data_IF_631868166629
#
_entry.id   IF_631868166629
#
_cell.length_a   1.000
_cell.length_b   1.000
_cell.length_c   1.000
_cell.angle_alpha   90.00
_cell.angle_beta   90.00
_cell.angle_gamma   90.00
#
_symmetry.space_group_name_H-M   'P 1'
#
loop_
_entity.id
_entity.type
_entity.pdbx_description
1 polymer ?
#
# COMPACT_ATOMS: atom_id res chain seq x y z
N UNK A 1 2.47 6.03 29.39
CA UNK A 1 2.77 7.11 28.21
C UNK A 1 1.81 7.14 27.33
N UNK A 2 0.80 8.22 26.95
CA UNK A 2 -0.14 8.00 25.66
C UNK A 2 0.77 8.39 24.36
N UNK A 3 1.18 7.87 23.47
CA UNK A 3 2.11 8.74 22.37
C UNK A 3 0.58 9.02 21.38
N UNK A 4 0.89 10.25 20.91
CA UNK A 4 -0.03 10.94 19.95
C UNK A 4 0.64 10.80 18.52
N UNK A 5 0.19 10.73 17.61
CA UNK A 5 0.36 10.44 16.14
C UNK A 5 -0.77 11.65 15.18
N UNK A 6 -0.25 12.99 14.42
CA UNK A 6 -1.07 13.53 13.26
C UNK A 6 -1.47 12.70 12.54
N UNK A 7 -3.02 12.53 12.27
CA UNK A 7 -3.72 11.92 10.73
C UNK A 7 -5.16 12.19 10.98
N UNK A 8 -5.95 11.70 10.06
CA UNK A 8 -7.41 12.35 9.75
C UNK A 8 -7.78 10.74 10.18
N UNK A 9 -9.35 11.27 10.20
CA UNK A 9 -10.44 10.06 10.60
C UNK A 9 -11.43 10.40 9.50
N UNK A 10 -11.19 9.29 8.24
CA UNK A 10 -12.25 8.69 7.43
C UNK A 10 -13.91 7.87 8.15
N UNK A 11 -14.53 8.82 8.71
CA UNK A 11 -15.60 8.37 9.24
C UNK A 11 -16.56 8.29 7.72
N UNK A 12 -17.75 7.91 7.81
CA UNK A 12 -19.00 7.56 6.96
C UNK A 12 -19.79 8.94 7.15
N UNK A 13 -19.88 9.80 8.03
CA UNK A 13 -20.40 11.14 8.47
C UNK A 13 -19.77 12.09 7.51
N UNK A 14 -18.32 12.12 7.62
CA UNK A 14 -17.07 13.08 7.47
C UNK A 14 -16.97 12.81 5.54
N UNK A 15 -17.02 11.38 5.27
CA UNK A 15 -17.46 10.83 3.62
C UNK A 15 -18.10 11.33 3.10
N UNK A 16 -19.76 11.43 3.51
CA UNK A 16 -20.77 11.52 3.35
C UNK A 16 -20.77 13.54 3.38
N UNK A 17 -20.67 13.91 4.27
CA UNK A 17 -20.08 16.04 4.28
C UNK A 17 -19.03 15.99 2.90
N UNK A 18 -18.35 15.25 2.40
CA UNK A 18 -17.13 15.42 1.54
C UNK A 18 -18.18 15.18 0.08
N UNK A 19 -18.76 14.11 0.05
CA UNK A 19 -20.03 14.23 -1.14
C UNK A 19 -20.36 14.88 -1.49
N UNK A 20 -21.29 15.58 -0.30
CA UNK A 20 -22.46 16.52 -0.40
C UNK A 20 -21.44 18.17 -0.94
N UNK A 21 -20.05 18.07 -0.46
CA UNK A 21 -19.83 19.34 -1.17
C UNK A 21 -19.12 19.54 -2.45
N UNK A 22 -18.76 18.43 -2.52
CA UNK A 22 -18.45 18.35 -4.14
C UNK A 22 -19.44 18.38 -5.31
N UNK A 23 -21.01 17.76 -4.60
CA UNK A 23 -22.01 17.44 -5.69
C UNK A 23 -22.33 19.26 -5.47
N UNK A 24 -22.95 19.80 -4.67
CA UNK A 24 -22.61 21.23 -4.37
C UNK A 24 -21.65 22.28 -5.38
N UNK A 25 -20.67 21.57 -5.71
CA UNK A 25 -19.94 22.53 -5.89
C UNK A 25 -20.05 22.64 -7.74
N UNK A 26 -19.90 23.91 -8.10
CA UNK A 26 -20.00 24.00 -9.45
C UNK A 26 -18.76 24.01 -9.91
N UNK A 27 -18.59 23.40 -10.86
CA UNK A 27 -17.44 22.90 -11.92
C UNK A 27 -17.57 23.39 -13.32
N UNK A 28 -18.48 24.42 -13.89
CA UNK A 28 -18.35 24.81 -14.96
C UNK A 28 -17.23 26.10 -14.62
N UNK A 29 -16.99 26.50 -13.68
CA UNK A 29 -16.02 27.49 -14.00
C UNK A 29 -14.37 26.96 -14.02
N UNK A 30 -14.61 25.60 -14.43
CA UNK A 30 -13.28 25.52 -15.20
C UNK A 30 -13.32 25.50 -16.29
N UNK A 31 -14.26 25.70 -17.14
CA UNK A 31 -14.44 26.13 -18.57
C UNK A 31 -14.27 27.28 -19.34
N UNK A 32 -14.03 27.99 -17.51
CA UNK A 32 -13.78 29.63 -17.96
C UNK A 32 -11.61 29.87 -17.93
N UNK A 33 -11.66 28.80 -17.70
CA UNK A 33 -9.33 28.45 -17.45
C UNK A 33 -9.13 29.16 -19.14
N UNK A 34 -8.09 29.73 -19.38
CA UNK A 34 -7.46 29.86 -20.42
C UNK A 34 -6.55 28.87 -20.42
N UNK A 35 -5.94 27.95 -19.60
CA UNK A 35 -5.43 26.84 -20.02
C UNK A 35 -5.59 26.03 -19.09
N UNK A 36 -4.53 24.80 -19.97
CA UNK A 36 -4.86 23.27 -18.69
C UNK A 36 -4.65 23.29 -17.23
N UNK A 37 -3.10 23.96 -17.30
CA UNK A 37 -2.79 24.19 -15.98
C UNK A 37 -3.94 24.83 -14.62
N UNK A 38 -4.10 25.95 -15.60
CA UNK A 38 -5.40 27.08 -14.49
C UNK A 38 -6.17 26.28 -14.16
N UNK A 39 -7.01 25.05 -15.55
CA UNK A 39 -8.00 24.79 -15.27
C UNK A 39 -7.54 23.59 -14.11
N UNK A 40 -6.54 22.99 -14.01
CA UNK A 40 -6.31 21.79 -13.48
C UNK A 40 -6.22 22.12 -11.85
N UNK A 41 -5.51 23.17 -11.70
CA UNK A 41 -5.11 23.70 -10.04
C UNK A 41 -6.36 24.70 -9.67
N UNK A 42 -7.57 25.38 -10.14
CA UNK A 42 -8.84 25.37 -9.82
C UNK A 42 -9.38 23.96 -9.22
N UNK A 43 -9.57 22.69 -10.30
CA UNK A 43 -9.89 21.57 -9.30
C UNK A 43 -9.43 21.31 -8.47
N UNK A 44 -8.15 21.05 -8.34
CA UNK A 44 -7.08 20.43 -7.58
C UNK A 44 -7.15 21.11 -6.21
N UNK A 45 -7.48 22.46 -6.37
CA UNK A 45 -7.49 23.38 -5.01
C UNK A 45 -8.56 23.08 -4.85
N UNK A 46 -9.96 23.32 -5.18
CA UNK A 46 -11.01 23.56 -4.83
C UNK A 46 -11.51 21.92 -4.38
N UNK A 47 -11.00 20.55 -4.59
CA UNK A 47 -11.43 19.71 -4.22
C UNK A 47 -10.38 19.43 -3.28
N UNK A 48 -9.12 19.52 -2.52
CA UNK A 48 -7.97 19.82 -1.71
C UNK A 48 -8.97 20.24 -0.68
N UNK A 49 -9.22 21.58 -0.66
CA UNK A 49 -9.77 22.46 -0.40
C UNK A 49 -11.21 21.77 0.99
N UNK A 50 -12.47 21.06 0.05
CA UNK A 50 -13.07 20.33 0.59
C UNK A 50 -12.68 19.10 1.62
N UNK A 51 -11.64 18.84 0.98
CA UNK A 51 -11.04 17.54 1.76
C UNK A 51 -10.36 17.83 3.10
N UNK A 52 -9.53 18.99 2.53
CA UNK A 52 -9.31 19.11 4.50
C UNK A 52 -10.34 19.80 5.53
N UNK A 53 -11.20 20.13 4.60
CA UNK A 53 -12.45 21.09 5.65
C UNK A 53 -13.14 19.48 5.87
N UNK A 54 -13.22 18.58 5.24
CA UNK A 54 -14.34 17.10 5.69
C UNK A 54 -13.51 16.64 6.71
N UNK A 55 -11.81 16.15 6.39
CA UNK A 55 -11.12 14.97 7.08
C UNK A 55 -10.00 16.59 7.60
N UNK A 56 -9.76 16.94 9.08
CA UNK A 56 -9.23 18.01 9.67
C UNK A 56 -8.30 17.58 9.82
N UNK A 57 -6.61 17.66 9.90
CA UNK A 57 -5.87 16.82 10.86
C UNK A 57 -5.45 17.19 12.09
N UNK A 58 -5.92 16.06 12.64
CA UNK A 58 -6.13 15.84 14.15
C UNK A 58 -4.78 15.23 14.84
N UNK A 59 -4.54 15.12 16.27
CA UNK A 59 -4.14 14.40 17.04
C UNK A 59 -4.93 13.10 17.59
N UNK A 60 -4.24 11.74 16.56
CA UNK A 60 -4.76 10.67 17.01
C UNK A 60 -3.53 9.78 18.01
N UNK A 61 -4.32 9.31 19.28
CA UNK A 61 -3.92 8.08 19.75
C UNK A 61 -3.01 7.28 19.31
N UNK A 62 -1.92 7.06 19.07
CA UNK A 62 -1.28 6.23 18.49
C UNK A 62 -1.61 4.89 19.55
N UNK A 63 -2.61 3.73 19.37
CA UNK A 63 -3.33 2.77 20.12
C UNK A 63 -1.64 1.58 19.28
N UNK A 64 -1.11 0.85 20.40
CA UNK A 64 -0.39 -0.14 20.66
C UNK A 64 -1.10 -1.57 19.78
N UNK A 65 -1.09 -1.32 18.43
CA UNK A 65 -1.70 -2.48 17.45
C UNK A 65 -1.05 -3.50 17.77
N UNK A 66 0.42 -3.94 18.41
CA UNK A 66 0.84 -5.40 18.52
C UNK A 66 -0.12 -5.73 19.89
N UNK A 67 -1.06 -5.53 20.37
CA UNK A 67 -2.18 -5.97 21.10
C UNK A 67 -3.04 -6.35 19.94
N UNK A 68 -3.04 -7.31 18.91
CA UNK A 68 -4.17 -7.76 18.17
C UNK A 68 -4.94 -8.62 19.59
N UNK A 69 -5.95 -7.72 19.88
CA UNK A 69 -6.61 -8.60 21.38
C UNK A 69 -6.55 -10.12 20.85
N UNK A 70 -6.48 -11.20 21.74
CA UNK A 70 -6.41 -12.40 21.36
C UNK A 70 -7.93 -12.69 20.89
N UNK A 71 -8.00 -12.86 19.38
CA UNK A 71 -9.24 -12.83 19.36
C UNK A 71 -10.16 -13.90 18.89
N UNK A 72 -9.75 -14.78 19.62
CA UNK A 72 -9.64 -16.28 19.75
C UNK A 72 -10.49 -16.25 20.78
N UNK A 73 -9.80 -15.53 22.02
CA UNK A 73 -11.03 -15.62 23.36
C UNK A 73 -12.24 -15.03 23.32
N UNK A 74 -12.92 -16.22 23.66
CA UNK A 74 -14.32 -16.31 23.62
C UNK A 74 -14.77 -16.18 25.23
N UNK A 75 -16.12 -15.67 25.25
CA UNK A 75 -16.85 -16.17 26.87
C UNK A 75 -16.63 -18.00 26.83
N UNK A 76 -16.68 -18.74 25.65
CA UNK A 76 -16.57 -19.73 26.11
C UNK A 76 -15.33 -20.48 26.54
N UNK A 77 -14.48 -19.53 25.98
CA UNK A 77 -12.79 -20.05 26.20
C UNK A 77 -12.34 -19.31 27.77
N UNK A 78 -13.10 -18.01 28.32
CA UNK A 78 -12.92 -17.81 29.28
C UNK A 78 -13.63 -18.70 30.50
N UNK A 79 -15.05 -19.08 30.12
CA UNK A 79 -15.53 -19.88 31.13
C UNK A 79 -14.80 -21.30 31.39
N UNK A 80 -14.18 -22.11 30.52
CA UNK A 80 -13.57 -23.20 30.92
C UNK A 80 -12.41 -23.03 31.38
N UNK A 81 -11.86 -21.91 30.86
CA UNK A 81 -10.40 -21.58 31.48
C UNK A 81 -10.84 -21.47 33.32
N UNK A 82 -12.00 -20.87 33.94
CA UNK A 82 -12.54 -20.48 34.90
C UNK A 82 -12.77 -22.18 35.77
N UNK A 83 -13.41 -22.47 34.64
CA UNK A 83 -13.62 -24.57 35.34
C UNK A 83 -12.90 -25.00 35.50
N UNK A 84 -11.87 -25.03 34.93
CA UNK A 84 -10.06 -25.97 34.82
C UNK A 84 -9.53 -25.28 36.40
N UNK A 85 -9.47 -23.75 36.95
CA UNK A 85 -8.97 -23.44 37.98
C UNK A 85 -10.09 -24.09 39.06
N UNK A 86 -11.02 -24.41 39.04
CA UNK A 86 -11.88 -24.71 39.70
C UNK A 86 -11.53 -26.40 40.32
N UNK A 87 -11.42 -26.72 39.11
CA UNK A 87 -11.08 -28.14 39.53
C UNK A 87 -9.91 -28.51 39.88
N UNK A 88 -9.03 -27.95 39.33
CA UNK A 88 -7.80 -27.47 39.90
C UNK A 88 -7.21 -27.45 41.39
N UNK A 89 -8.24 -26.61 41.84
CA UNK A 89 -8.26 -26.07 43.75
C UNK A 89 -8.93 -27.84 43.85
N UNK A 90 -9.97 -28.39 43.41
CA UNK A 90 -10.92 -29.27 43.88
C UNK A 90 -10.30 -30.47 44.15
N UNK A 91 -9.26 -30.36 43.01
CA UNK A 91 -8.31 -31.86 42.84
C UNK A 91 -6.80 -31.83 43.97
N UNK A 92 -6.90 -30.62 44.38
CA UNK A 92 -5.83 -30.29 46.00
C UNK A 92 -6.20 -30.38 46.99
N UNK A 93 -7.81 -30.69 47.15
CA UNK A 93 -8.54 -30.94 48.08
C UNK A 93 -9.05 -32.78 48.54
N UNK A 94 -9.03 -32.90 47.23
CA UNK A 94 -9.95 -34.80 46.92
C UNK A 94 -9.00 -35.23 46.04
N UNK A 95 -8.14 -35.72 46.74
CA UNK A 95 -7.20 -36.53 45.54
C UNK A 95 -7.68 -37.54 44.23
N UNK A 96 -9.06 -37.93 44.50
CA UNK A 96 -9.55 -38.72 43.86
C UNK A 96 -9.91 -38.18 42.81
N UNK A 97 -9.97 -37.11 42.96
CA UNK A 97 -10.91 -35.82 41.37
C UNK A 97 -9.45 -35.76 40.48
N UNK A 98 -8.70 -35.55 40.85
CA UNK A 98 -7.65 -36.02 39.55
C UNK A 98 -7.33 -36.39 38.26
N UNK A 99 -8.21 -37.54 38.10
CA UNK A 99 -8.55 -37.99 36.75
C UNK A 99 -9.45 -36.80 35.96
N UNK A 100 -10.82 -36.24 37.02
CA UNK A 100 -11.77 -35.68 36.12
C UNK A 100 -10.95 -34.15 35.70
N UNK A 101 -9.93 -33.49 36.99
CA UNK A 101 -8.95 -32.43 36.34
C UNK A 101 -8.43 -32.58 34.80
N UNK A 102 -7.66 -34.10 34.91
CA UNK A 102 -7.06 -33.72 33.86
C UNK A 102 -7.80 -33.85 32.17
N UNK A 103 -9.26 -35.07 32.56
CA UNK A 103 -10.29 -35.05 31.40
C UNK A 103 -10.32 -33.10 31.16
N UNK A 104 -10.88 -32.27 32.29
CA UNK A 104 -10.87 -30.82 31.94
C UNK A 104 -9.71 -29.98 31.35
N UNK A 105 -8.79 -30.55 31.37
CA UNK A 105 -7.35 -30.05 30.77
C UNK A 105 -7.50 -30.72 29.84
N UNK A 106 -7.59 -31.49 29.22
CA UNK A 106 -7.34 -32.05 27.97
C UNK A 106 -8.33 -31.35 26.83
N UNK A 107 -9.45 -31.35 27.80
CA UNK A 107 -10.88 -30.84 26.73
C UNK A 107 -10.71 -29.37 26.77
N UNK A 108 -10.30 -28.59 27.60
CA UNK A 108 -9.73 -27.07 27.77
C UNK A 108 -8.19 -26.97 26.61
N UNK A 109 -7.59 -27.59 26.26
CA UNK A 109 -6.19 -27.85 25.73
C UNK A 109 -6.61 -27.81 23.84
N UNK A 110 -7.72 -28.55 23.87
CA UNK A 110 -8.59 -29.06 22.78
C UNK A 110 -9.45 -28.32 21.94
N UNK A 111 -10.26 -27.58 23.10
CA UNK A 111 -10.82 -26.41 22.82
C UNK A 111 -10.09 -24.89 22.09
N UNK A 112 -9.24 -24.65 22.94
CA UNK A 112 -8.13 -23.85 22.82
C UNK A 112 -7.79 -23.82 21.31
N UNK A 113 -6.70 -25.07 21.01
CA UNK A 113 -6.18 -25.39 19.82
C UNK A 113 -7.09 -25.26 18.85
N UNK A 114 -8.28 -25.50 18.91
CA UNK A 114 -9.66 -25.48 18.12
C UNK A 114 -9.77 -23.53 17.02
N UNK A 115 -10.14 -23.29 18.39
CA UNK A 115 -10.13 -21.37 18.03
C UNK A 115 -9.13 -21.16 17.96
N UNK A 116 -7.81 -21.07 18.16
CA UNK A 116 -7.13 -20.33 17.99
C UNK A 116 -6.85 -21.03 16.06
N UNK A 117 -6.77 -22.58 15.88
CA UNK A 117 -6.96 -22.44 14.07
C UNK A 117 -8.30 -22.15 13.41
N UNK A 118 -9.08 -22.10 14.03
CA UNK A 118 -10.53 -21.50 13.40
C UNK A 118 -9.91 -19.80 13.38
N UNK A 119 -10.01 -19.19 14.41
CA UNK A 119 -9.58 -18.02 14.47
C UNK A 119 -7.69 -17.37 13.28
N UNK A 120 -7.35 -17.32 13.46
CA UNK A 120 -6.09 -17.65 12.36
C UNK A 120 -6.16 -17.79 10.98
N UNK A 121 -7.31 -19.12 10.62
CA UNK A 121 -7.55 -19.57 9.55
C UNK A 121 -8.78 -19.27 8.92
N UNK A 122 -9.56 -18.45 9.91
CA UNK A 122 -10.56 -17.24 9.07
C UNK A 122 -9.48 -16.03 8.64
N UNK A 123 -8.62 -15.23 9.56
CA UNK A 123 -7.91 -13.88 9.24
C UNK A 123 -7.56 -14.28 8.05
N UNK A 124 -6.58 -15.09 7.68
CA UNK A 124 -5.73 -15.60 6.86
C UNK A 124 -6.49 -15.44 5.60
N UNK A 125 -7.81 -16.28 5.31
CA UNK A 125 -8.70 -16.64 4.24
C UNK A 125 -9.46 -15.51 3.89
N UNK A 126 -10.02 -14.85 4.74
CA UNK A 126 -10.55 -13.28 4.62
C UNK A 126 -9.62 -11.62 3.98
N UNK A 127 -8.17 -12.75 4.14
CA UNK A 127 -6.85 -10.77 3.68
C UNK A 127 -7.06 -11.22 2.24
N UNK A 128 -7.05 -10.33 2.02
CA UNK A 128 -6.29 -9.67 0.25
C UNK A 128 -5.22 -10.68 -0.06
N UNK A 129 -4.00 -10.05 0.85
CA UNK A 129 -2.87 -10.65 0.84
C UNK A 129 -2.29 -11.41 1.85
N UNK A 130 -2.85 -13.23 1.05
CA UNK A 130 -2.41 -13.91 2.59
C UNK A 130 -0.99 -14.09 2.46
N UNK A 131 -0.21 -14.12 1.80
CA UNK A 131 1.01 -14.00 2.26
C UNK A 131 1.77 -13.10 3.34
N UNK A 132 1.63 -11.58 3.47
CA UNK A 132 1.57 -10.70 4.32
C UNK A 132 0.77 -10.72 5.56
N UNK A 133 -0.57 -11.43 5.57
CA UNK A 133 -1.30 -11.82 6.70
C UNK A 133 -0.66 -12.70 7.20
N UNK A 134 0.16 -14.15 6.70
CA UNK A 134 0.82 -15.31 7.59
C UNK A 134 2.41 -14.60 7.95
N UNK A 135 2.96 -13.78 7.51
CA UNK A 135 3.84 -13.43 8.07
C UNK A 135 3.68 -12.49 9.00
N UNK A 136 3.02 -11.41 9.03
CA UNK A 136 2.53 -10.60 10.09
C UNK A 136 2.03 -11.43 11.22
N UNK A 137 1.11 -12.59 11.31
CA UNK A 137 0.45 -13.28 12.25
C UNK A 137 2.00 -13.79 12.76
N UNK A 138 2.99 -14.29 11.91
CA UNK A 138 3.85 -14.98 12.71
C UNK A 138 4.90 -14.30 13.32
N UNK A 139 5.16 -12.89 12.85
CA UNK A 139 5.98 -11.67 13.54
C UNK A 139 4.89 -11.47 14.68
N UNK A 140 3.76 -11.31 14.77
CA UNK A 140 3.14 -11.13 16.28
C UNK A 140 3.66 -12.34 17.30
N UNK A 141 3.04 -13.63 16.45
CA UNK A 141 3.15 -14.54 17.70
C UNK A 141 4.80 -14.66 18.48
N UNK A 142 5.76 -14.92 17.24
CA UNK A 142 7.36 -14.36 17.89
C UNK A 142 7.55 -13.46 18.70
N UNK A 143 6.78 -12.59 19.12
CA UNK A 143 6.96 -11.18 19.89
C UNK A 143 8.64 -10.12 18.97
N UNK A 144 8.33 -10.58 17.87
CA UNK A 144 9.27 -10.30 17.16
C UNK A 144 9.05 -8.36 16.86
N UNK A 145 9.86 -8.02 18.27
CA UNK A 145 9.37 -6.76 17.52
C UNK A 145 10.34 -5.79 16.64
N UNK A 146 9.37 -5.22 15.94
CA UNK A 146 10.31 -4.27 14.56
C UNK A 146 11.34 -3.41 15.09
N UNK A 147 12.35 -3.38 15.76
CA UNK A 147 13.75 -2.41 16.20
C UNK A 147 13.74 -1.71 14.61
N UNK A 148 13.29 -0.75 14.78
CA UNK A 148 13.34 0.22 14.18
C UNK A 148 14.61 1.48 13.91
N UNK A 149 16.02 0.58 13.88
CA UNK A 149 17.15 1.15 13.82
C UNK A 149 17.36 2.37 12.65
N UNK A 150 17.77 3.30 13.26
CA UNK A 150 18.48 4.39 11.71
C UNK A 150 19.13 3.55 11.12
N UNK A 151 19.56 3.80 10.09
CA UNK A 151 20.09 3.66 8.68
C UNK A 151 21.65 4.07 9.28
N UNK A 152 22.56 3.42 8.53
CA UNK A 152 23.59 4.30 8.64
C UNK A 152 24.37 3.86 7.28
N UNK A 153 24.56 4.94 6.45
CA UNK A 153 25.29 5.10 5.06
C UNK A 153 26.40 5.61 4.60
N UNK A 154 27.10 4.86 3.70
CA UNK A 154 28.33 5.06 3.62
C UNK A 154 28.76 5.62 2.45
N UNK A 155 29.09 6.87 2.00
CA UNK A 155 28.96 7.51 1.12
C UNK A 155 30.08 7.99 0.80
N UNK A 156 31.26 7.59 -0.04
CA UNK A 156 32.51 7.60 -0.41
C UNK A 156 33.39 7.04 1.37
N UNK A 157 34.09 7.96 1.67
CA UNK A 157 34.75 7.80 3.03
C UNK A 157 34.03 8.42 4.00
N UNK A 158 33.31 9.06 3.91
CA UNK A 158 31.94 9.18 5.03
C UNK A 158 31.31 8.60 5.86
N UNK A 159 30.98 8.49 6.59
CA UNK A 159 29.72 7.63 7.44
C UNK A 159 28.74 8.85 7.70
N UNK A 160 27.42 8.50 7.18
CA UNK A 160 26.19 9.44 7.57
C UNK A 160 25.14 8.78 8.86
N UNK A 161 24.67 8.76 9.71
CA UNK A 161 23.58 8.68 10.09
C UNK A 161 22.69 9.54 10.62
N UNK A 162 22.93 10.83 10.43
CA UNK A 162 21.57 11.49 10.60
C UNK A 162 20.67 11.13 9.56
N UNK A 163 19.19 11.20 9.98
CA UNK A 163 18.14 10.41 9.15
C UNK A 163 17.58 11.65 7.70
N UNK A 164 17.65 13.08 7.95
CA UNK A 164 17.25 14.26 7.48
C UNK A 164 18.55 13.55 6.18
N UNK A 165 19.72 13.32 6.30
CA UNK A 165 20.96 13.25 5.63
C UNK A 165 20.66 12.71 4.62
N UNK A 166 20.57 11.47 5.57
CA UNK A 166 20.50 9.94 4.52
C UNK A 166 19.21 10.11 3.40
N UNK A 167 18.03 10.92 3.82
CA UNK A 167 17.04 11.02 3.09
C UNK A 167 17.25 12.01 1.85
N UNK A 168 17.98 13.09 1.77
CA UNK A 168 18.23 13.86 1.26
C UNK A 168 18.98 13.22 0.23
N UNK A 169 20.03 12.64 0.38
CA UNK A 169 21.14 11.87 -0.32
C UNK A 169 20.56 10.87 -0.87
N UNK A 170 19.30 10.15 -0.52
CA UNK A 170 18.54 9.02 -1.99
C UNK A 170 18.03 9.87 -2.69
N UNK A 171 17.37 11.54 -2.05
CA UNK A 171 16.50 11.94 -3.20
C UNK A 171 17.47 12.38 -4.29
N UNK A 172 18.62 12.95 -3.56
CA UNK A 172 19.24 13.50 -5.00
C UNK A 172 20.33 12.25 -5.98
N UNK A 173 20.47 11.17 -5.33
CA UNK A 173 20.23 10.06 -6.21
C UNK A 173 19.60 9.71 -7.08
N UNK A 174 18.46 9.24 -6.58
CA UNK A 174 17.32 9.07 -7.39
C UNK A 174 17.01 10.09 -8.21
N UNK A 175 16.92 11.66 -7.89
CA UNK A 175 16.30 12.58 -8.97
C UNK A 175 17.86 12.35 -9.82
N UNK A 176 18.96 12.34 -9.24
CA UNK A 176 19.92 12.70 -10.61
C UNK A 176 20.41 11.37 -11.52
N UNK A 177 20.25 10.35 -11.15
CA UNK A 177 20.39 9.18 -11.80
C UNK A 177 19.79 8.67 -13.04
N UNK A 178 18.72 9.16 -13.18
CA UNK A 178 18.11 9.55 -14.99
C UNK A 178 19.08 10.46 -15.63
N UNK A 179 18.64 11.78 -15.34
CA UNK A 179 19.83 12.61 -15.39
C UNK A 179 20.89 12.47 -16.10
N UNK A 180 22.25 11.59 -15.60
CA UNK A 180 23.38 10.84 -15.33
C UNK A 180 23.35 10.32 -16.40
N UNK A 181 22.30 9.28 -16.75
CA UNK A 181 22.07 7.77 -17.39
C UNK A 181 21.83 8.69 -19.23
N UNK A 182 21.05 9.89 -19.15
CA UNK A 182 20.70 10.86 -20.33
C UNK A 182 21.82 11.56 -20.82
N UNK A 183 22.60 12.25 -20.10
CA UNK A 183 23.95 13.23 -20.10
C UNK A 183 25.37 12.07 -21.17
N UNK A 184 24.87 10.35 -20.82
CA UNK A 184 26.25 9.70 -20.78
C UNK A 184 25.61 8.55 -22.36
N UNK A 185 24.27 9.02 -22.47
CA UNK A 185 23.60 8.83 -24.19
C UNK A 185 24.65 9.54 -25.17
N UNK A 186 25.26 8.98 -25.98
CA UNK A 186 26.02 9.62 -27.21
C UNK A 186 24.95 9.75 -27.96
N UNK A 187 24.22 11.21 -28.00
CA UNK A 187 23.65 11.43 -29.54
C UNK A 187 24.34 11.03 -30.42
N UNK A 188 23.58 10.38 -31.32
CA UNK A 188 23.75 9.90 -32.75
C UNK A 188 23.33 10.90 -33.56
N UNK A 189 24.24 11.51 -33.93
CA UNK A 189 24.49 13.07 -34.81
C UNK A 189 24.23 12.29 -36.55
N UNK A 190 23.59 11.20 -36.70
CA UNK A 190 23.44 11.58 -38.05
C UNK A 190 22.27 12.20 -38.05
N UNK A 191 22.26 12.98 -38.77
CA UNK A 191 21.72 13.95 -39.23
C UNK A 191 20.02 13.77 -39.93
N UNK A 192 19.04 13.13 -39.22
CA UNK A 192 17.69 12.95 -39.77
C UNK A 192 17.26 14.24 -40.66
N UNK A 193 18.29 14.69 -41.53
CA UNK A 193 17.94 15.64 -42.39
C UNK A 193 17.56 14.93 -43.93
N UNK A 194 17.54 13.12 -43.79
CA UNK A 194 17.70 12.94 -45.27
C UNK A 194 15.84 12.09 -44.56
N UNK A 195 15.23 12.16 -43.74
CA UNK A 195 13.72 11.55 -43.29
C UNK A 195 12.98 12.29 -43.81
N UNK A 196 12.77 13.64 -43.96
CA UNK A 196 12.10 14.43 -44.15
C UNK A 196 11.26 15.48 -45.56
N UNK A 197 11.10 14.85 -46.29
CA UNK A 197 10.70 15.43 -47.35
C UNK A 197 9.15 14.09 -48.44
N UNK A 198 8.91 13.24 -48.17
CA UNK A 198 8.18 12.47 -48.82
C UNK A 198 7.57 11.01 -47.85
N UNK A 199 7.59 11.80 -46.39
CA UNK A 199 7.16 10.17 -45.75
C UNK A 199 5.72 11.23 -45.08
N UNK A 200 4.61 10.48 -46.31
CA UNK A 200 3.20 10.57 -45.92
C UNK A 200 3.03 9.78 -44.54
N UNK A 201 2.98 10.16 -43.96
CA UNK A 201 1.82 9.36 -42.55
C UNK A 201 0.77 9.27 -42.63
N UNK A 202 0.73 7.67 -43.56
CA UNK A 202 -0.39 6.93 -43.77
C UNK A 202 -1.35 6.46 -42.74
N UNK A 203 -0.80 6.60 -41.42
CA UNK A 203 -1.17 6.00 -40.15
C UNK A 203 -1.25 6.89 -39.26
N UNK A 204 -1.72 7.72 -38.82
CA UNK A 204 -1.35 8.11 -37.36
C UNK A 204 -2.62 7.65 -36.06
N UNK A 205 -1.81 7.40 -35.00
CA UNK A 205 -2.75 7.24 -34.24
C UNK A 205 -3.77 8.78 -33.75
N UNK A 206 -5.10 8.14 -33.78
CA UNK A 206 -5.55 10.00 -33.66
C UNK A 206 -6.72 8.90 -31.93
N UNK A 207 -6.47 9.75 -30.75
CA UNK A 207 -7.25 9.24 -29.57
C UNK A 207 -8.56 10.48 -29.88
N UNK A 208 -9.60 9.63 -30.05
CA UNK A 208 -11.18 10.36 -29.49
C UNK A 208 -11.09 10.72 -28.01
N UNK A 209 -12.21 11.90 -27.88
CA UNK A 209 -12.37 12.32 -26.15
C UNK A 209 -13.52 11.41 -26.00
N UNK A 210 -12.58 10.95 -24.52
CA UNK A 210 -13.43 10.26 -23.86
C UNK A 210 -14.59 10.63 -23.63
N UNK A 211 -15.62 9.73 -23.57
CA UNK A 211 -17.05 10.10 -22.49
C UNK A 211 -17.03 9.96 -20.85
N UNK A 212 -17.74 10.54 -20.56
CA UNK A 212 -17.77 10.54 -18.63
C UNK A 212 -18.10 9.01 -18.24
N UNK A 213 -18.78 8.24 -18.95
CA UNK A 213 -18.79 6.87 -18.89
C UNK A 213 -17.85 5.79 -18.99
N UNK A 214 -17.10 6.46 -20.07
CA UNK A 214 -16.15 4.94 -20.64
C UNK A 214 -14.97 5.77 -19.70
N UNK A 215 -14.56 6.66 -19.05
CA UNK A 215 -13.46 7.07 -18.19
C UNK A 215 -14.10 6.85 -16.94
N UNK A 216 -15.43 7.10 -16.37
CA UNK A 216 -15.52 6.63 -15.28
C UNK A 216 -15.36 4.69 -15.06
N UNK A 217 -15.78 4.08 -16.14
CA UNK A 217 -15.64 2.47 -16.32
C UNK A 217 -14.07 2.34 -16.52
N UNK A 218 -12.95 3.01 -17.32
CA UNK A 218 -11.54 2.95 -16.77
C UNK A 218 -10.83 3.11 -15.33
N UNK A 219 -11.71 4.18 -14.47
CA UNK A 219 -11.02 4.58 -13.43
C UNK A 219 -10.85 3.42 -12.53
N UNK A 220 -13.06 2.97 -12.41
CA UNK A 220 -13.09 1.97 -11.54
C UNK A 220 -12.49 1.13 -12.01
N UNK A 221 -12.08 0.56 -12.79
CA UNK A 221 -10.74 -0.45 -13.36
C UNK A 221 -9.60 -0.55 -12.69
N UNK A 222 -9.09 1.11 -13.00
CA UNK A 222 -7.86 0.96 -12.51
C UNK A 222 -7.08 1.77 -10.90
N UNK A 223 -8.39 2.32 -10.20
CA UNK A 223 -8.38 2.80 -8.91
C UNK A 223 -8.20 1.37 -8.10
N UNK A 224 -7.56 0.91 -7.77
CA UNK A 224 -7.72 0.10 -6.48
C UNK A 224 -8.16 0.61 -4.88
N UNK A 225 -8.60 0.05 -4.59
CA UNK A 225 -9.75 0.57 -3.12
C UNK A 225 -8.88 0.38 -2.12
N UNK A 226 -7.82 1.67 -1.56
CA UNK A 226 -6.54 1.26 -1.20
C UNK A 226 -6.87 2.34 -0.28
N UNK A 227 -5.87 2.57 1.07
CA UNK A 227 -5.98 3.35 1.83
C UNK A 227 -4.78 4.11 2.48
N UNK A 228 -4.21 3.94 0.87
CA UNK A 228 -2.75 4.47 1.47
C UNK A 228 -3.02 6.00 0.36
N UNK A 229 -2.24 6.89 1.05
CA UNK A 229 -2.07 8.39 -0.04
C UNK A 229 -0.67 8.32 -0.57
N UNK A 230 -1.17 9.51 -1.14
CA UNK A 230 0.16 10.45 -1.87
C UNK A 230 1.17 11.52 -0.85
N UNK A 231 1.44 12.69 -1.43
CA UNK A 231 2.14 13.28 -1.03
C UNK A 231 0.62 14.54 -0.44
N UNK A 232 -0.09 14.05 -0.68
CA UNK A 232 -1.62 15.21 -0.47
C UNK A 232 -2.28 14.52 0.39
N UNK A 233 -2.37 13.47 1.00
CA UNK A 233 -2.80 12.24 2.00
C UNK A 233 -4.27 12.32 1.56
N UNK A 234 -4.55 12.35 0.54
CA UNK A 234 -5.82 11.68 -0.17
C UNK A 234 -6.28 10.16 -1.09
N UNK A 235 -6.70 9.26 0.21
CA UNK A 235 -6.48 8.27 -0.06
C UNK A 235 -7.10 7.63 -1.45
N UNK A 236 -6.40 6.45 -2.07
CA UNK A 236 -7.19 5.98 -3.09
C UNK A 236 -9.11 5.45 -3.06
N UNK A 237 -9.58 5.12 -2.05
CA UNK A 237 -10.94 4.16 -1.58
C UNK A 237 -11.59 5.58 -1.72
N UNK A 238 -11.09 7.13 -1.23
CA UNK A 238 -12.02 8.19 -0.99
C UNK A 238 -11.94 8.69 -2.54
N UNK A 239 -10.79 8.89 -3.07
CA UNK A 239 -11.05 8.95 -4.41
C UNK A 239 -12.38 8.52 -5.26
N UNK A 240 -11.52 6.62 -5.10
CA UNK A 240 -12.83 5.74 -6.30
C UNK A 240 -14.22 6.08 -5.64
N UNK A 241 -14.65 6.15 -4.06
CA UNK A 241 -16.38 6.54 -3.89
C UNK A 241 -16.10 7.92 -4.64
N UNK A 242 -15.86 8.83 -4.74
CA UNK A 242 -15.83 10.00 -5.11
C UNK A 242 -15.92 10.32 -6.63
N UNK A 243 -15.67 9.03 -7.09
CA UNK A 243 -15.55 9.23 -8.93
C UNK A 243 -16.86 9.70 -9.56
N UNK A 244 -18.02 8.94 -9.04
CA UNK A 244 -19.02 9.91 -10.00
C UNK A 244 -19.62 10.63 -9.86
N UNK A 245 -18.79 11.44 -8.48
CA UNK A 245 -19.33 13.07 -8.63
C UNK A 245 -18.67 13.83 -9.24
N UNK A 246 -17.49 13.42 -9.23
CA UNK A 246 -16.49 14.15 -10.19
C UNK A 246 -15.96 13.78 -11.40
N UNK A 247 -16.94 12.95 -12.20
CA UNK A 247 -16.45 12.29 -13.26
C UNK A 247 -16.68 13.50 -14.09
N UNK A 248 -17.16 14.67 -14.79
CA UNK A 248 -17.70 15.30 -15.43
C UNK A 248 -16.69 16.55 -15.76
N UNK A 249 -16.17 17.07 -14.19
CA UNK A 249 -14.83 18.12 -14.49
C UNK A 249 -13.73 17.08 -14.88
N UNK A 250 -14.09 15.92 -14.15
CA UNK A 250 -12.56 15.20 -14.29
C UNK A 250 -12.21 14.50 -15.79
N UNK A 251 -13.50 14.46 -16.70
CA UNK A 251 -13.00 14.27 -18.27
C UNK A 251 -12.88 15.23 -19.02
N UNK A 252 -13.08 16.77 -18.64
CA UNK A 252 -13.47 17.67 -19.23
C UNK A 252 -11.75 18.13 -19.21
N UNK A 253 -11.19 17.89 -17.65
CA UNK A 253 -9.52 17.73 -17.77
C UNK A 253 -8.77 16.75 -18.13
N UNK A 254 -9.29 15.70 -18.32
CA UNK A 254 -8.82 14.69 -19.20
C UNK A 254 -8.64 14.72 -20.60
N UNK A 255 -9.91 15.45 -21.59
CA UNK A 255 -9.74 15.54 -22.91
C UNK A 255 -8.57 16.55 -22.88
N UNK A 256 -8.55 17.84 -22.29
CA UNK A 256 -8.35 18.96 -22.38
C UNK A 256 -6.50 18.73 -22.45
N UNK A 257 -6.21 18.19 -21.52
CA UNK A 257 -4.56 17.43 -20.99
C UNK A 257 -3.85 16.38 -22.34
N UNK A 258 -4.87 15.36 -23.12
CA UNK A 258 -4.69 15.04 -24.49
C UNK A 258 -4.64 15.47 -25.88
N UNK A 259 -5.94 16.51 -25.77
CA UNK A 259 -5.76 17.84 -26.99
C UNK A 259 -4.63 18.66 -26.84
N UNK A 260 -4.50 18.82 -25.78
CA UNK A 260 -3.12 19.79 -25.42
C UNK A 260 -1.66 19.35 -25.51
N UNK A 261 -1.75 18.29 -25.35
CA UNK A 261 -0.14 17.69 -24.71
C UNK A 261 0.30 17.81 -23.36
N UNK A 262 -0.30 18.23 -22.80
CA UNK A 262 -0.04 18.74 -21.35
C UNK A 262 -0.44 17.85 -20.20
N UNK A 263 0.55 17.24 -19.66
CA UNK A 263 0.01 16.83 -17.87
C UNK A 263 0.21 17.75 -16.49
N UNK A 264 -0.65 17.92 -15.64
CA UNK A 264 -0.43 18.67 -14.81
C UNK A 264 0.49 18.64 -13.91
N UNK A 265 0.99 19.75 -13.10
CA UNK A 265 2.69 20.08 -12.38
C UNK A 265 2.08 19.23 -11.00
N UNK A 266 1.03 19.33 -10.27
CA UNK A 266 0.98 18.95 -9.16
C UNK A 266 0.99 17.44 -9.29
N UNK A 267 0.44 16.74 -10.32
CA UNK A 267 0.38 15.41 -10.24
C UNK A 267 1.90 14.43 -11.07
N UNK A 268 2.78 15.49 -11.44
CA UNK A 268 4.16 15.03 -10.98
C UNK A 268 5.30 15.07 -10.42
N UNK A 269 4.61 15.59 -8.67
CA UNK A 269 5.38 15.41 -7.89
C UNK A 269 4.92 13.37 -7.30
N UNK A 270 5.82 13.38 -6.66
CA UNK A 270 6.68 11.63 -5.86
C UNK A 270 6.91 12.11 -4.92
N UNK A 271 7.00 10.70 -3.81
CA UNK A 271 7.38 10.64 -2.78
C UNK A 271 8.53 9.47 -2.98
N UNK A 272 9.69 9.74 -2.93
CA UNK A 272 11.04 8.96 -3.00
C UNK A 272 11.35 8.05 -2.14
N UNK A 273 10.56 6.55 -1.92
CA UNK A 273 10.68 5.70 -0.75
C UNK A 273 11.93 4.78 -0.95
N UNK A 274 12.79 5.02 -0.69
CA UNK A 274 14.04 3.72 -1.04
C UNK A 274 13.25 2.05 0.00
N UNK A 275 13.68 1.76 -1.25
CA UNK A 275 13.42 0.54 -0.98
C UNK A 275 14.88 -1.14 -0.92
N UNK A 276 15.46 -1.09 0.16
CA UNK A 276 16.54 -1.67 0.14
C UNK A 276 16.21 -3.36 0.03
N UNK A 277 16.88 -3.46 -1.55
CA UNK A 277 16.87 -4.94 -2.19
C UNK A 277 18.09 -5.28 -1.30
N UNK A 278 17.97 -6.24 -0.15
CA UNK A 278 18.80 -7.37 0.27
C UNK A 278 18.28 -8.45 -1.14
N UNK A 279 19.60 -8.26 -1.80
CA UNK A 279 20.30 -8.68 -2.76
C UNK A 279 19.82 -9.53 -3.48
N UNK A 280 19.31 -9.36 -4.62
CA UNK A 280 18.96 -10.64 -5.49
C UNK A 280 19.99 -11.60 -6.39
N UNK A 281 21.42 -11.05 -6.33
CA UNK A 281 22.41 -11.94 -6.20
C UNK A 281 22.33 -12.96 -5.68
N UNK A 282 22.01 -13.22 -4.51
CA UNK A 282 22.21 -14.40 -3.47
C UNK A 282 20.97 -15.58 -3.98
N UNK A 283 19.92 -14.96 -4.44
CA UNK A 283 19.18 -15.86 -4.74
C UNK A 283 19.23 -16.36 -6.24
N UNK A 284 19.87 -15.37 -7.32
CA UNK A 284 20.21 -16.18 -8.43
C UNK A 284 21.42 -17.03 -8.06
N UNK A 285 22.26 -16.78 -7.54
CA UNK A 285 23.22 -17.83 -7.29
C UNK A 285 22.71 -19.52 -6.86
N UNK A 286 21.99 -18.97 -6.02
CA UNK A 286 21.46 -20.66 -5.29
C UNK A 286 20.65 -21.23 -6.34
N UNK A 287 19.30 -20.34 -7.39
CA UNK A 287 18.59 -20.68 -8.29
C UNK A 287 19.67 -21.37 -9.65
N UNK A 288 20.91 -20.97 -9.42
CA UNK A 288 22.17 -21.38 -11.08
C UNK A 288 22.40 -22.77 -10.27
N UNK A 289 23.09 -22.79 -9.01
CA UNK A 289 23.04 -24.12 -8.32
C UNK A 289 22.34 -25.09 -8.35
N UNK A 290 21.24 -24.72 -7.77
CA UNK A 290 20.00 -26.01 -8.19
C UNK A 290 19.45 -26.06 -9.43
N UNK A 291 19.60 -25.57 -10.31
CA UNK A 291 19.48 -26.08 -11.45
C UNK A 291 20.82 -26.98 -12.15
N UNK A 292 22.08 -26.51 -11.58
CA UNK A 292 22.99 -26.89 -12.21
C UNK A 292 23.12 -28.55 -11.52
N UNK A 293 22.44 -28.86 -10.01
CA UNK A 293 22.24 -30.10 -9.10
C UNK A 293 21.16 -30.60 -9.97
N UNK A 294 20.02 -30.21 -10.48
CA UNK A 294 19.13 -31.04 -11.12
C UNK A 294 19.53 -31.52 -12.76
N UNK A 295 20.45 -30.86 -13.09
CA UNK A 295 20.81 -31.40 -14.64
C UNK A 295 21.96 -32.61 -14.13
N UNK A 296 22.58 -32.79 -13.12
CA UNK A 296 23.10 -33.68 -13.04
C UNK A 296 22.77 -35.26 -12.20
N UNK A 297 21.74 -34.66 -12.04
CA UNK A 297 20.71 -35.72 -11.25
C UNK A 297 19.95 -36.41 -12.37
N UNK A 298 19.71 -35.34 -13.70
CA UNK A 298 19.10 -36.21 -14.79
C UNK A 298 19.88 -36.83 -15.68
N UNK A 299 21.59 -36.74 -15.59
CA UNK A 299 22.68 -37.71 -16.11
C UNK A 299 22.88 -38.99 -15.97
N UNK A 300 22.42 -39.03 -14.54
CA UNK A 300 22.00 -40.21 -13.35
C UNK A 300 21.37 -41.04 -13.55
N UNK A 301 20.55 -40.83 -14.26
CA UNK A 301 19.53 -41.92 -14.05
C UNK A 301 18.85 -41.87 -15.96
N UNK A 302 19.90 -42.68 -16.92
CA UNK A 302 19.59 -43.05 -18.07
C UNK A 302 19.65 -44.91 -17.52
N UNK A 303 19.22 -45.07 -17.99
CA UNK A 303 19.17 -46.77 -17.83
C UNK A 303 20.14 -47.29 -19.14
N UNK A 304 21.18 -48.35 -19.03
CA UNK A 304 21.17 -49.25 -20.13
C UNK A 304 19.91 -49.95 -20.01
#
# INVERSE_FOLDING_TARGET
>A
NLTFTKGRKFTPASISRFHELLENQNWLTLNSATTFDDAFTVFYNTFVSHFNSSFPETKILKRNTSYVKKGWVNSTVKKLSQDLKNFYHLQKMYPALKKLYLTHKCKYRQYIMNCKKSFYGNLIKSSDNKNKTVWSLISILNNNEKSHKNITLKNSETIIDDPQTIANTFNENFINGPQNIQRSIKRNIYSTSNFESNMTIRESMCALPFSETELLNCLKKSIKNKHSSGPDDIPNSLLRSSLHIIIKPVTHLVNMSFSNGVFPKELKLSTVHPVHKRVALEIARITDQFLLARRCQKSLNTPC
#
